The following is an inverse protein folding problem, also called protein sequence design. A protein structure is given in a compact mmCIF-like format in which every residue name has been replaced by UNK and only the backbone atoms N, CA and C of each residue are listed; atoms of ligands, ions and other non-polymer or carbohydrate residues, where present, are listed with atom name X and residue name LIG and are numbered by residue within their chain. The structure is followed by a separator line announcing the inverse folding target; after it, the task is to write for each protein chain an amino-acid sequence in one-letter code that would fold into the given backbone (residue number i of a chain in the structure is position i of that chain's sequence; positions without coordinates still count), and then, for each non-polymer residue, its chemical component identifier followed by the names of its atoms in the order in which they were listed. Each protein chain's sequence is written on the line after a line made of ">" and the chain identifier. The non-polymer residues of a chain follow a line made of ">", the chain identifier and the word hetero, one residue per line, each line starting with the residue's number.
data_IF_112666557051
#
_entry.id   IF_112666557051
#
_cell.length_a   1.000
_cell.length_b   1.000
_cell.length_c   1.000
_cell.angle_alpha   90.00
_cell.angle_beta   90.00
_cell.angle_gamma   90.00
#
_symmetry.space_group_name_H-M   'P 1'
#
loop_
_entity.id
_entity.type
_entity.pdbx_description
1 polymer ?
#
# COMPACT_ATOMS: atom_id res chain seq x y z
N UNK A 1 2.06 30.81 -26.67
CA UNK A 1 1.57 29.93 -27.16
C UNK A 1 1.35 28.16 -26.04
N UNK A 2 0.17 27.55 -25.96
CA UNK A 2 0.16 26.74 -25.15
C UNK A 2 0.53 25.37 -25.90
N UNK A 3 1.85 25.00 -24.96
CA UNK A 3 2.36 23.50 -25.42
C UNK A 3 1.67 22.19 -25.51
N UNK A 4 1.42 21.85 -26.78
CA UNK A 4 0.54 20.48 -27.51
C UNK A 4 1.86 19.40 -26.89
N UNK A 5 0.51 18.30 -26.31
CA UNK A 5 1.58 17.38 -25.76
C UNK A 5 0.89 16.17 -26.21
N UNK A 6 1.60 14.95 -26.82
CA UNK A 6 0.55 13.54 -27.26
C UNK A 6 0.69 12.75 -26.72
N UNK A 7 -0.04 12.43 -26.06
CA UNK A 7 -0.50 10.97 -25.09
C UNK A 7 -1.02 10.01 -25.66
N UNK A 8 -1.09 8.81 -24.91
CA UNK A 8 -2.10 7.32 -25.29
C UNK A 8 -1.25 6.90 -26.18
N UNK A 9 0.09 6.49 -26.63
CA UNK A 9 0.48 5.64 -26.99
C UNK A 9 1.10 4.22 -26.43
N UNK A 10 0.15 3.13 -27.27
CA UNK A 10 0.23 1.87 -26.64
C UNK A 10 1.91 1.56 -26.08
N UNK A 11 1.97 1.49 -25.03
CA UNK A 11 3.51 0.80 -24.48
C UNK A 11 3.14 -0.45 -24.12
N UNK A 12 4.03 -1.30 -24.43
CA UNK A 12 3.96 -2.89 -23.57
C UNK A 12 5.08 -2.48 -22.57
N UNK A 13 4.83 -3.59 -21.40
CA UNK A 13 5.56 -3.10 -20.11
C UNK A 13 5.62 -4.43 -19.68
N UNK A 14 7.04 -5.27 -19.45
CA UNK A 14 7.08 -6.58 -18.74
C UNK A 14 7.20 -6.30 -17.34
N UNK A 15 7.00 -6.80 -16.33
CA UNK A 15 6.99 -6.42 -15.05
C UNK A 15 6.90 -8.21 -14.30
N UNK A 16 7.99 -8.26 -13.42
CA UNK A 16 8.32 -9.31 -12.42
C UNK A 16 6.84 -9.17 -11.68
N UNK A 17 6.06 -9.78 -11.12
CA UNK A 17 5.29 -9.91 -9.99
C UNK A 17 5.88 -10.75 -9.22
N UNK A 18 5.80 -9.79 -7.59
CA UNK A 18 5.43 -10.84 -6.65
C UNK A 18 4.13 -11.58 -6.21
N UNK A 19 4.47 -13.26 -5.87
CA UNK A 19 3.09 -13.95 -5.35
C UNK A 19 2.75 -13.03 -4.21
N UNK A 20 1.63 -12.61 -3.95
CA UNK A 20 1.22 -12.17 -2.82
C UNK A 20 0.05 -12.77 -2.25
N UNK A 21 0.20 -13.75 -0.89
CA UNK A 21 -0.34 -15.21 -0.45
C UNK A 21 -2.01 -13.96 0.09
N UNK A 22 -2.59 -14.19 -0.64
CA UNK A 22 -4.42 -13.85 -0.14
C UNK A 22 -4.60 -13.45 1.21
N UNK A 23 -4.39 -14.96 1.97
CA UNK A 23 -4.34 -15.63 3.26
C UNK A 23 -3.77 -14.53 4.44
N UNK A 24 -2.66 -14.35 4.11
CA UNK A 24 -1.57 -13.02 4.53
C UNK A 24 -2.54 -11.84 4.78
N UNK A 25 -3.02 -10.83 3.70
CA UNK A 25 -3.79 -9.89 3.34
C UNK A 25 -5.56 -10.16 4.49
N UNK A 26 -5.45 -11.15 3.88
CA UNK A 26 -7.21 -11.34 5.36
C UNK A 26 -6.83 -11.69 6.67
N UNK A 27 -5.55 -12.35 6.96
CA UNK A 27 -5.08 -12.09 8.11
C UNK A 27 -5.04 -11.07 8.79
N UNK A 28 -4.14 -9.79 8.33
CA UNK A 28 -4.02 -8.21 8.27
C UNK A 28 -4.82 -8.01 8.64
N UNK A 29 -5.95 -7.87 7.60
CA UNK A 29 -7.39 -6.98 7.71
C UNK A 29 -8.35 -7.73 8.95
N UNK A 30 -8.15 -9.05 9.36
CA UNK A 30 -9.00 -9.62 10.27
C UNK A 30 -8.33 -8.65 11.63
N UNK A 31 -7.32 -8.72 12.03
CA UNK A 31 -6.29 -8.56 12.94
C UNK A 31 -6.73 -6.54 13.42
N UNK A 32 -6.00 -6.34 12.05
CA UNK A 32 -5.98 -4.55 11.95
C UNK A 32 -7.38 -3.69 11.70
N UNK A 33 -8.19 -4.01 10.71
CA UNK A 33 -9.24 -4.28 10.44
C UNK A 33 -9.07 -3.30 8.59
N UNK A 34 -10.28 -2.83 8.10
CA UNK A 34 -9.63 -2.14 6.92
C UNK A 34 -9.49 -0.78 6.67
N UNK A 35 -8.73 -0.42 7.66
CA UNK A 35 -8.69 1.34 8.36
C UNK A 35 -7.27 1.54 8.26
N UNK A 36 -6.65 2.72 7.61
CA UNK A 36 -5.75 3.25 7.09
C UNK A 36 -4.83 3.21 9.19
N UNK A 37 -4.04 3.24 8.92
CA UNK A 37 -3.27 3.07 10.58
C UNK A 37 -2.02 4.17 10.06
N UNK A 38 -1.98 5.19 9.48
CA UNK A 38 -1.39 6.48 9.03
C UNK A 38 -2.46 7.42 9.32
N UNK A 39 -3.64 7.76 8.56
CA UNK A 39 -4.52 8.43 8.73
C UNK A 39 -5.46 8.73 8.86
N UNK A 40 -6.21 7.07 9.91
CA UNK A 40 -7.23 6.70 9.88
C UNK A 40 -8.03 6.62 9.06
N UNK A 41 -7.96 6.92 7.66
CA UNK A 41 -9.11 6.75 6.75
C UNK A 41 -10.21 5.63 6.47
N UNK A 42 -11.02 5.14 6.47
CA UNK A 42 -12.04 4.02 6.35
C UNK A 42 -13.42 3.86 5.09
N UNK A 43 -12.65 3.39 4.03
CA UNK A 43 -13.47 3.44 2.67
C UNK A 43 -14.82 3.00 3.13
N UNK A 44 -15.23 2.12 3.83
CA UNK A 44 -16.55 1.52 4.20
C UNK A 44 -17.23 2.99 5.43
N UNK A 45 -16.42 3.44 5.42
CA UNK A 45 -17.15 4.55 6.63
C UNK A 45 -17.91 5.55 5.46
N UNK A 46 -16.62 5.87 4.12
CA UNK A 46 -16.53 7.14 3.40
C UNK A 46 -17.76 6.92 2.64
N UNK A 47 -18.02 6.01 1.91
CA UNK A 47 -18.03 5.41 0.14
C UNK A 47 -19.21 4.19 0.59
N UNK A 48 -19.29 3.78 1.87
CA UNK A 48 -20.32 2.96 2.11
C UNK A 48 -19.86 1.42 1.21
N UNK A 49 -20.83 0.31 1.14
CA UNK A 49 -20.46 -1.05 0.30
C UNK A 49 -19.74 -1.45 -0.20
N UNK A 50 -19.57 -0.14 -0.72
CA UNK A 50 -18.17 -0.13 -2.33
C UNK A 50 -17.32 -0.25 -1.59
N UNK A 51 -16.84 0.35 -0.55
CA UNK A 51 -15.64 0.48 -0.14
C UNK A 51 -15.31 -0.61 1.07
N UNK A 52 -16.46 -1.69 1.15
CA UNK A 52 -15.93 -2.47 2.40
C UNK A 52 -14.84 -3.27 1.82
N UNK A 53 -14.10 -3.29 2.94
CA UNK A 53 -12.42 -4.09 2.60
C UNK A 53 -11.05 -4.06 1.91
N UNK A 54 -11.94 -2.36 1.50
CA UNK A 54 -10.95 -1.57 0.25
C UNK A 54 -9.94 -1.13 1.16
N UNK A 55 -8.68 -1.20 1.29
CA UNK A 55 -6.98 -1.03 1.77
C UNK A 55 -6.25 -1.59 0.93
N UNK A 56 -4.86 -0.89 0.91
CA UNK A 56 -3.79 -1.52 0.59
C UNK A 56 -3.16 -2.19 1.62
N UNK A 57 -2.46 -2.94 1.43
CA UNK A 57 -1.48 -4.22 2.55
C UNK A 57 -0.25 -3.34 2.57
N UNK A 58 0.47 -2.71 2.90
CA UNK A 58 2.25 -2.46 2.97
C UNK A 58 2.97 -3.21 3.78
N UNK A 59 4.48 -3.79 3.56
CA UNK A 59 5.13 -4.27 4.00
C UNK A 59 6.03 -3.23 4.99
N UNK A 60 6.09 -3.47 6.51
CA UNK A 60 7.14 -2.57 6.72
C UNK A 60 8.38 -2.51 6.61
N UNK A 61 9.22 -3.74 6.42
CA UNK A 61 10.34 -4.15 5.47
C UNK A 61 10.03 -4.25 4.17
N UNK A 62 10.66 -3.70 3.14
CA UNK A 62 10.47 -3.77 1.94
C UNK A 62 11.15 -5.24 1.36
N UNK A 63 10.11 -5.86 1.43
CA UNK A 63 10.14 -7.29 0.01
C UNK A 63 11.62 -7.41 -0.84
N UNK A 64 12.11 -6.30 -1.16
CA UNK A 64 13.09 -6.18 -2.75
C UNK A 64 14.36 -6.41 -1.80
N UNK A 65 14.23 -5.74 -0.19
CA UNK A 65 15.47 -5.93 0.57
C UNK A 65 16.05 -7.05 0.84
N UNK A 66 15.04 -8.22 1.19
CA UNK A 66 15.25 -9.50 1.61
C UNK A 66 16.25 -9.96 0.83
N UNK A 67 15.89 -10.23 -0.51
CA UNK A 67 16.72 -11.11 -1.62
C UNK A 67 16.45 -12.18 -1.91
N UNK A 68 15.57 -12.95 -0.82
CA UNK A 68 15.04 -14.15 -0.97
C UNK A 68 13.59 -14.44 -0.27
N UNK A 69 13.05 -15.80 -0.32
CA UNK A 69 11.14 -16.25 0.25
C UNK A 69 11.74 -15.71 1.66
N UNK A 70 10.75 -14.94 1.97
CA UNK A 70 10.77 -14.76 3.62
C UNK A 70 9.06 -15.46 3.93
N UNK A 71 8.89 -16.13 5.14
CA UNK A 71 7.44 -16.24 5.70
C UNK A 71 7.11 -15.02 6.14
N UNK A 72 6.10 -14.03 5.81
CA UNK A 72 5.17 -12.95 5.96
C UNK A 72 4.36 -13.24 7.35
N UNK A 73 4.91 -12.16 8.46
CA UNK A 73 4.27 -12.31 9.54
C UNK A 73 3.07 -11.34 9.20
N UNK A 74 1.62 -11.69 8.99
CA UNK A 74 0.67 -11.09 8.81
C UNK A 74 0.24 -9.83 9.48
N UNK A 75 0.78 -10.36 10.81
CA UNK A 75 0.18 -9.06 11.90
C UNK A 75 1.40 -8.03 12.43
N UNK A 76 2.48 -8.66 12.18
CA UNK A 76 4.04 -7.73 12.51
C UNK A 76 4.40 -6.99 11.49
N UNK A 77 4.36 -7.96 9.99
CA UNK A 77 5.33 -7.77 8.91
C UNK A 77 4.30 -6.27 8.17
N UNK A 78 2.72 -6.72 8.27
CA UNK A 78 2.12 -5.99 7.32
C UNK A 78 1.33 -5.07 8.11
N UNK A 79 0.91 -3.82 7.10
CA UNK A 79 -0.27 -2.56 7.90
C UNK A 79 -1.23 -2.66 6.77
N UNK A 80 -2.23 -1.92 7.00
CA UNK A 80 -3.25 -1.67 6.44
C UNK A 80 -3.00 0.27 6.12
N UNK A 81 -2.78 0.19 5.16
CA UNK A 81 -2.36 1.86 4.66
C UNK A 81 -3.23 2.29 3.30
N UNK A 82 -4.28 3.63 3.07
CA UNK A 82 -4.99 3.70 2.15
C UNK A 82 -4.16 4.10 1.14
N UNK A 83 -4.78 4.08 -0.57
CA UNK A 83 -3.95 4.20 -1.42
C UNK A 83 -3.07 5.87 -1.34
N UNK A 84 -3.30 6.61 -1.12
CA UNK A 84 -2.68 7.86 -0.65
C UNK A 84 -1.37 7.73 0.29
N UNK A 85 -1.78 7.48 1.50
CA UNK A 85 -0.58 7.08 2.40
C UNK A 85 0.20 5.78 1.56
N UNK A 86 -0.26 5.32 1.14
CA UNK A 86 0.76 4.04 0.59
C UNK A 86 1.58 4.50 -0.81
N UNK A 87 1.15 5.84 -1.42
CA UNK A 87 2.17 6.60 -2.22
C UNK A 87 3.29 7.39 -1.35
N UNK A 88 2.55 7.98 -0.75
CA UNK A 88 3.93 8.51 0.47
C UNK A 88 4.85 7.99 0.93
N UNK A 89 4.15 6.52 1.34
CA UNK A 89 5.44 5.80 1.98
C UNK A 89 6.60 5.50 1.42
N UNK A 90 5.81 5.17 0.02
CA UNK A 90 6.82 4.83 -1.58
C UNK A 90 7.43 5.62 -2.61
N UNK A 91 7.23 7.34 -1.81
CA UNK A 91 8.35 8.33 -2.45
C UNK A 91 9.74 8.47 -1.78
N UNK A 92 9.81 7.68 -0.65
CA UNK A 92 11.38 7.19 -1.20
C UNK A 92 11.63 5.30 -0.74
N UNK A 93 13.03 5.17 -1.28
CA UNK A 93 13.32 3.77 -1.64
C UNK A 93 14.61 3.83 -1.12
N UNK A 94 14.43 2.46 0.14
CA UNK A 94 13.39 1.84 0.65
C UNK A 94 12.26 2.42 1.43
N UNK A 95 11.04 2.02 1.05
CA UNK A 95 9.71 2.96 1.56
C UNK A 95 9.99 3.76 3.49
N UNK A 96 9.29 4.43 3.01
CA UNK A 96 9.36 5.56 3.93
C UNK A 96 8.87 4.95 5.96
N UNK A 97 9.12 5.34 6.72
CA UNK A 97 8.70 4.53 7.76
C UNK A 97 7.02 5.27 8.06
N UNK A 98 6.30 4.43 8.48
CA UNK A 98 5.25 5.11 8.99
C UNK A 98 4.97 5.81 10.10
N UNK A 99 5.42 6.18 10.89
CA UNK A 99 5.51 6.83 12.21
C UNK A 99 6.61 8.03 11.32
N UNK A 100 7.56 7.90 10.70
CA UNK A 100 7.68 9.30 9.62
C UNK A 100 6.50 9.69 8.96
N UNK A 101 6.15 9.19 8.39
CA UNK A 101 4.85 9.80 7.29
C UNK A 101 3.75 10.32 8.39
N UNK A 102 3.41 9.89 10.02
CA UNK A 102 2.59 10.15 10.63
C UNK A 102 3.16 11.97 11.28
N UNK A 103 4.10 11.99 11.24
CA UNK A 103 4.67 13.31 12.10
C UNK A 103 4.89 14.41 10.65
N UNK A 104 4.88 13.69 9.75
CA UNK A 104 5.15 14.55 8.38
C UNK A 104 3.48 15.27 7.91
N UNK A 105 2.18 14.49 8.65
CA UNK A 105 0.93 15.19 8.53
C UNK A 105 0.83 16.07 9.63
N UNK A 106 2.01 16.53 10.33
CA UNK A 106 1.08 17.11 11.74
C UNK A 106 1.27 18.25 11.44
#
# INVERSE_FOLDING_TARGET
>A
MPSEFTEGSIKQVTINAYERNPKARAACIAEHKAICQVCNFDFEAIYGAIGKGFIHIHHKVDLATIGKSYQVDPINDLIPVCPNCHAMLHTEEPAMDIEKLKLTMS
#
